data_IF_141194761928
#
_entry.id   IF_141194761928
#
_cell.length_a   1.000
_cell.length_b   1.000
_cell.length_c   1.000
_cell.angle_alpha   90.00
_cell.angle_beta   90.00
_cell.angle_gamma   90.00
#
_symmetry.space_group_name_H-M   'P 1'
#
loop_
_entity.id
_entity.type
_entity.pdbx_description
1 polymer ?
#
# COMPACT_ATOMS: atom_id res chain seq x y z
N UNK A 1 19.74 13.83 7.59
CA UNK A 1 18.91 13.66 9.21
C UNK A 1 17.79 13.49 8.56
N UNK A 2 16.72 12.80 8.18
CA UNK A 2 15.49 13.05 7.51
C UNK A 2 14.69 13.80 8.62
N UNK A 3 13.79 14.67 7.53
CA UNK A 3 12.82 15.86 8.25
C UNK A 3 11.77 14.89 9.13
N UNK A 4 11.31 15.88 10.33
CA UNK A 4 10.19 14.54 11.13
C UNK A 4 9.08 14.28 10.34
N UNK A 5 8.65 15.00 9.05
CA UNK A 5 7.83 15.09 8.30
C UNK A 5 8.13 14.16 7.09
N UNK A 6 9.10 13.74 6.77
CA UNK A 6 9.43 12.71 5.73
C UNK A 6 9.43 10.79 6.68
N UNK A 7 9.14 11.47 8.16
CA UNK A 7 9.51 10.23 8.47
C UNK A 7 7.88 10.02 8.70
N UNK A 8 7.41 10.53 9.58
CA UNK A 8 6.23 10.37 9.53
C UNK A 8 5.29 9.75 8.11
N UNK A 9 5.50 10.09 7.22
CA UNK A 9 4.75 10.06 5.55
C UNK A 9 5.88 8.50 5.39
N UNK A 10 6.97 8.63 5.60
CA UNK A 10 7.62 6.83 5.60
C UNK A 10 6.71 5.76 6.47
N UNK A 11 6.68 6.00 8.03
CA UNK A 11 5.67 5.71 8.43
C UNK A 11 4.55 5.58 8.20
N UNK A 12 3.51 6.06 7.79
CA UNK A 12 2.34 6.02 7.32
C UNK A 12 2.47 4.97 5.90
N UNK A 13 3.07 5.49 5.31
CA UNK A 13 3.38 4.37 3.96
C UNK A 13 3.66 2.84 4.16
N UNK A 14 4.61 2.29 5.21
CA UNK A 14 4.80 1.27 5.88
C UNK A 14 4.06 0.67 6.33
N UNK A 15 3.46 1.50 7.21
CA UNK A 15 1.60 0.86 7.78
C UNK A 15 0.39 0.55 7.18
N UNK A 16 0.71 1.12 6.16
CA UNK A 16 -0.64 0.65 5.07
C UNK A 16 0.07 -0.30 4.30
N UNK A 17 1.02 -0.25 3.96
CA UNK A 17 1.73 -1.93 3.23
C UNK A 17 1.02 -2.90 4.26
N UNK A 18 1.63 -3.00 5.38
CA UNK A 18 1.51 -3.28 6.66
C UNK A 18 0.19 -4.20 6.75
N UNK A 19 -0.52 -3.56 6.74
CA UNK A 19 -2.04 -3.67 6.43
C UNK A 19 -2.36 -4.13 5.43
N UNK A 20 -1.98 -4.05 4.58
CA UNK A 20 -2.19 -4.41 2.92
C UNK A 20 -2.17 -6.41 3.40
N UNK A 21 -0.94 -6.46 3.52
CA UNK A 21 -0.37 -7.97 3.80
C UNK A 21 -1.10 -8.62 4.96
N UNK A 22 -1.66 -7.84 6.11
CA UNK A 22 -2.33 -8.71 7.08
C UNK A 22 -3.98 -9.30 6.65
N UNK A 23 -4.13 -8.88 5.36
CA UNK A 23 -5.29 -9.13 4.58
C UNK A 23 -5.22 -10.19 3.75
N UNK A 24 -3.63 -10.43 3.19
CA UNK A 24 -3.76 -11.05 2.10
C UNK A 24 -3.95 -13.07 2.18
N UNK A 25 -4.15 -13.57 1.74
CA UNK A 25 -4.65 -14.85 1.64
C UNK A 25 -5.97 -14.89 2.77
N UNK A 26 -6.52 -13.70 3.03
CA UNK A 26 -7.86 -14.17 3.66
C UNK A 26 -9.07 -14.54 3.20
N UNK A 27 -9.65 -13.48 1.51
CA UNK A 27 -10.28 -13.69 1.02
C UNK A 27 -9.43 -13.09 -0.22
N UNK A 28 -10.10 -13.70 -1.63
CA UNK A 28 -9.50 -13.26 -2.72
C UNK A 28 -10.16 -11.51 -3.41
N UNK A 29 -11.34 -11.34 -2.35
CA UNK A 29 -12.27 -9.97 -2.56
C UNK A 29 -11.96 -9.49 -1.50
N UNK A 30 -10.91 -8.33 -0.75
CA UNK A 30 -10.97 -8.45 0.42
C UNK A 30 -11.26 -6.70 0.09
N UNK A 31 -12.11 -6.15 0.82
CA UNK A 31 -12.92 -4.73 0.89
C UNK A 31 -11.26 -3.73 1.59
N UNK A 32 -10.82 -4.14 2.77
CA UNK A 32 -9.93 -3.44 3.26
C UNK A 32 -8.44 -3.43 2.51
N UNK A 33 -8.46 -4.56 1.60
CA UNK A 33 -7.40 -4.32 0.67
C UNK A 33 -8.01 -3.08 -0.75
N UNK A 34 -9.06 -3.42 -0.89
CA UNK A 34 -9.06 -2.45 -2.05
C UNK A 34 -9.04 -0.97 -1.59
N UNK A 35 -9.76 -0.54 -0.32
CA UNK A 35 -9.56 0.69 0.75
C UNK A 35 -8.23 1.44 0.29
N UNK A 36 -7.00 0.41 0.55
CA UNK A 36 -5.77 0.45 0.88
C UNK A 36 -4.98 0.60 -0.40
N UNK A 37 -5.78 0.22 -1.57
CA UNK A 37 -5.18 0.66 -2.87
C UNK A 37 -6.02 1.83 -3.09
N UNK A 38 -7.24 2.44 -2.87
CA UNK A 38 -7.63 3.26 -3.42
C UNK A 38 -7.14 4.46 -2.65
N UNK A 39 -6.77 4.33 -1.63
CA UNK A 39 -5.88 5.30 -0.77
C UNK A 39 -4.69 5.58 -1.33
N UNK A 40 -3.89 4.39 -1.63
CA UNK A 40 -2.52 4.68 -2.30
C UNK A 40 -2.92 5.53 -3.47
N UNK A 41 -4.02 5.54 -4.24
CA UNK A 41 -3.70 5.89 -5.92
C UNK A 41 -4.91 7.23 -5.61
N UNK A 42 -4.62 8.03 -4.44
CA UNK A 42 -5.46 8.94 -4.36
C UNK A 42 -4.20 9.95 -4.46
N UNK A 43 -4.58 11.51 -4.58
CA UNK A 43 -3.85 12.42 -4.27
C UNK A 43 -3.51 12.68 -2.91
N UNK A 44 -4.03 12.19 -2.16
CA UNK A 44 -3.20 12.36 -0.46
C UNK A 44 -2.26 11.57 -0.61
N UNK A 45 -1.91 10.43 -1.38
CA UNK A 45 -0.73 9.90 -1.13
C UNK A 45 0.80 10.43 -1.85
N UNK A 46 0.21 11.07 -3.10
CA UNK A 46 0.87 11.75 -3.50
C UNK A 46 1.17 13.26 -2.87
N UNK A 47 0.86 13.44 -2.09
CA UNK A 47 0.78 14.95 -1.43
C UNK A 47 2.01 14.36 -0.04
N UNK A 48 2.33 12.95 0.65
CA UNK A 48 3.30 13.57 0.97
C UNK A 48 4.12 12.32 0.56
N UNK A 49 4.12 12.08 -0.75
CA UNK A 49 5.91 11.30 -1.09
C UNK A 49 5.70 11.38 -2.56
N UNK A 50 7.09 11.45 -2.96
CA UNK A 50 7.49 11.51 -4.45
C UNK A 50 7.42 9.68 -4.68
N UNK A 51 7.20 8.80 -3.76
CA UNK A 51 6.84 7.34 -4.47
C UNK A 51 5.66 7.29 -5.48
N UNK A 52 5.98 6.55 -6.54
CA UNK A 52 4.95 6.55 -7.35
C UNK A 52 4.26 5.63 -7.30
N UNK A 53 2.22 5.92 -7.08
CA UNK A 53 1.52 5.23 -6.41
C UNK A 53 1.37 4.05 -7.05
N UNK A 54 1.08 4.08 -8.62
CA UNK A 54 0.95 3.03 -9.67
C UNK A 54 1.89 2.03 -9.01
N UNK A 55 3.53 2.28 -9.36
CA UNK A 55 3.96 1.01 -9.00
C UNK A 55 4.10 0.49 -7.76
N UNK A 56 3.44 1.14 -6.80
CA UNK A 56 3.39 0.68 -5.50
C UNK A 56 2.25 -0.15 -5.13
N UNK A 57 0.98 -0.04 -5.71
CA UNK A 57 0.00 -0.35 -6.03
C UNK A 57 0.24 -1.81 -6.94
N UNK A 58 0.56 -1.72 -8.20
CA UNK A 58 0.82 -2.68 -8.56
C UNK A 58 1.78 -4.07 -8.12
N UNK A 59 2.27 -3.51 -7.50
CA UNK A 59 3.66 -4.59 -7.06
C UNK A 59 2.61 -5.04 -5.79
N UNK A 60 1.93 -4.46 -4.64
CA UNK A 60 1.39 -5.17 -3.81
C UNK A 60 0.12 -6.26 -4.56
N UNK A 61 -0.33 -5.69 -5.24
CA UNK A 61 -1.40 -7.20 -5.91
C UNK A 61 -1.22 -7.68 -6.94
N UNK A 62 0.70 -7.48 -7.70
CA UNK A 62 1.34 -8.90 -8.13
C UNK A 62 1.56 -9.70 -7.00
N UNK A 63 2.00 -9.40 -5.36
CA UNK A 63 2.75 -10.07 -4.44
C UNK A 63 1.44 -10.80 -3.91
N UNK A 64 -0.23 -10.41 -3.97
CA UNK A 64 -1.26 -10.77 -4.07
C UNK A 64 -1.62 -11.99 -4.90
N UNK A 65 -1.19 -11.83 -6.17
CA UNK A 65 -1.91 -12.86 -6.84
C UNK A 65 -0.35 -13.69 -6.96
N UNK A 66 0.77 -13.85 -6.56
CA UNK A 66 1.31 -14.85 -6.37
C UNK A 66 0.94 -15.79 -5.45
N UNK A 67 0.13 -15.49 -4.48
CA UNK A 67 -0.23 -16.24 -3.24
C UNK A 67 -1.38 -17.44 -3.65
N UNK A 68 -2.18 -16.71 -4.38
CA UNK A 68 -3.33 -17.65 -5.66
C UNK A 68 -3.30 -18.40 -6.03
N UNK A 69 -1.91 -18.13 -6.75
CA UNK A 69 -1.02 -19.21 -7.51
C UNK A 69 -0.23 -20.02 -7.14
N UNK A 70 0.18 -20.45 -5.85
CA UNK A 70 0.29 -21.21 -4.98
C UNK A 70 -0.67 -22.80 -4.63
#
# INVERSE_FOLDING_TARGET
MLDPYERLANAIIIQAVQDYRKETGTAKTNPEKAKIIAWILSGDFSAITDLKPEVLAAALQKEDERIWEQ
#
